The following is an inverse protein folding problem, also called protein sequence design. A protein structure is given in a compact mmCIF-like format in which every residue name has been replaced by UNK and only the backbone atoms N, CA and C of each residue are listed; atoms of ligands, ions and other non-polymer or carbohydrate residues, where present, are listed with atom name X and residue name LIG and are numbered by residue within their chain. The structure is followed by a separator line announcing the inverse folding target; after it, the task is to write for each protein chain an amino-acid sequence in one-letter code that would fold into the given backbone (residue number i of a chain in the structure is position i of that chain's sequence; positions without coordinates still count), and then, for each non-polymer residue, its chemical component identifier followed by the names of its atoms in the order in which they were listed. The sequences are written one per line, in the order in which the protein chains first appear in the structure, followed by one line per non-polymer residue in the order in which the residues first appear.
data_IF_009601332754
#
_entry.id   IF_009601332754
#
_cell.length_a   1.000
_cell.length_b   1.000
_cell.length_c   1.000
_cell.angle_alpha   90.00
_cell.angle_beta   90.00
_cell.angle_gamma   90.00
#
_symmetry.space_group_name_H-M   'P 1'
#
loop_
_entity.id
_entity.type
_entity.pdbx_description
1 polymer ?
#
# COMPACT_ATOMS: atom_id res chain seq x y z
N UNK A 1 -2.00 -5.31 19.21
CA UNK A 1 -2.47 -4.56 18.32
C UNK A 1 -4.02 -4.80 17.50
N UNK A 2 -4.57 -3.96 16.64
CA UNK A 2 -5.73 -3.64 16.30
C UNK A 2 -6.94 -4.69 16.19
N UNK A 3 -6.19 -5.86 15.32
CA UNK A 3 -6.81 -7.02 15.09
C UNK A 3 -7.63 -6.13 13.68
N UNK A 4 -7.43 -5.26 13.33
CA UNK A 4 -7.73 -4.69 12.06
C UNK A 4 -6.93 -4.71 10.86
N UNK A 5 -7.47 -4.57 9.84
CA UNK A 5 -6.77 -4.24 8.13
C UNK A 5 -7.00 -3.03 8.07
N UNK A 6 -5.72 -1.80 7.90
CA UNK A 6 -5.76 -1.12 7.48
C UNK A 6 -6.67 -0.42 6.20
N UNK A 7 -7.12 -1.24 5.72
CA UNK A 7 -8.53 -1.02 4.84
C UNK A 7 -9.99 0.02 5.62
N UNK A 8 -9.96 -1.06 6.32
CA UNK A 8 -11.11 -0.49 7.31
C UNK A 8 -10.64 1.13 8.07
N UNK A 9 -11.95 1.76 8.45
CA UNK A 9 -11.44 2.74 8.70
C UNK A 9 -10.98 2.80 10.14
N UNK A 10 -11.02 2.23 11.51
CA UNK A 10 -10.20 2.44 12.50
C UNK A 10 -8.82 1.50 12.07
N UNK A 11 -8.98 0.76 11.56
CA UNK A 11 -7.18 0.36 10.97
C UNK A 11 -6.38 1.29 10.37
N UNK A 12 -7.15 2.36 9.61
CA UNK A 12 -6.95 2.88 8.43
C UNK A 12 -6.12 4.34 9.13
N UNK A 13 -7.06 5.01 10.36
CA UNK A 13 -6.93 5.69 11.48
C UNK A 13 -5.53 5.26 12.37
N UNK A 14 -5.35 4.47 12.48
CA UNK A 14 -4.63 3.84 13.59
C UNK A 14 -3.13 3.84 12.48
N UNK A 15 -3.05 3.46 11.17
CA UNK A 15 -1.92 3.63 10.12
C UNK A 15 -1.36 4.55 10.06
N UNK A 16 -2.46 5.38 10.15
CA UNK A 16 -2.20 7.02 9.24
C UNK A 16 -1.55 7.77 10.71
N UNK A 17 -1.64 7.28 11.63
CA UNK A 17 -0.95 7.66 13.22
C UNK A 17 0.34 7.18 13.41
N UNK A 18 0.47 6.19 12.86
CA UNK A 18 1.88 5.58 13.04
C UNK A 18 2.38 6.11 11.87
N UNK A 19 2.00 6.36 11.09
CA UNK A 19 3.13 6.64 9.50
C UNK A 19 3.11 8.72 10.17
N UNK A 20 2.66 9.14 10.67
CA UNK A 20 2.18 10.52 10.85
C UNK A 20 3.83 10.27 12.04
N UNK A 21 3.40 9.44 13.38
CA UNK A 21 4.77 9.86 13.80
C UNK A 21 5.76 8.87 13.57
N UNK A 22 5.87 8.22 12.79
CA UNK A 22 7.37 7.91 11.98
C UNK A 22 7.90 9.33 11.02
N UNK A 23 6.99 10.12 10.23
CA UNK A 23 7.46 10.95 10.01
C UNK A 23 7.99 12.09 11.10
N UNK A 24 7.60 12.39 11.91
CA UNK A 24 7.80 13.56 12.87
C UNK A 24 9.15 12.76 13.73
N UNK A 25 9.62 12.30 13.55
CA UNK A 25 10.70 11.14 14.19
C UNK A 25 11.69 11.46 12.95
N UNK A 26 11.71 11.80 11.76
CA UNK A 26 12.50 11.60 10.70
C UNK A 26 12.45 13.21 11.11
N UNK A 27 11.96 14.22 10.74
CA UNK A 27 11.88 15.36 11.16
C UNK A 27 13.40 15.94 12.07
N UNK A 28 12.73 15.62 13.58
CA UNK A 28 13.02 15.52 14.62
C UNK A 28 14.85 15.10 14.20
N UNK A 29 14.84 14.07 13.96
CA UNK A 29 16.47 13.99 13.78
C UNK A 29 17.19 13.98 12.51
N UNK A 30 16.24 14.67 11.34
CA UNK A 30 16.51 15.76 10.36
C UNK A 30 17.67 17.23 10.97
N UNK A 31 16.78 17.60 12.11
CA UNK A 31 17.03 18.91 12.99
C UNK A 31 18.44 18.42 13.72
N UNK A 32 18.20 17.15 14.35
CA UNK A 32 19.50 16.91 15.22
C UNK A 32 20.67 17.06 14.41
N UNK A 33 20.73 15.89 13.53
CA UNK A 33 21.85 15.09 12.91
C UNK A 33 21.99 15.77 11.50
N UNK A 34 21.13 16.94 11.12
CA UNK A 34 21.46 17.43 10.01
C UNK A 34 21.68 16.91 9.04
N UNK A 35 21.03 15.15 8.74
CA UNK A 35 20.98 14.18 7.64
C UNK A 35 19.42 14.22 6.99
N UNK A 36 19.16 14.10 5.69
CA UNK A 36 17.59 14.02 5.28
C UNK A 36 17.23 12.35 5.81
N UNK A 37 15.97 12.36 6.33
CA UNK A 37 15.22 11.30 6.87
C UNK A 37 14.36 11.00 6.28
N UNK A 38 13.44 10.26 5.69
CA UNK A 38 12.04 10.37 5.06
C UNK A 38 11.45 9.06 4.95
N UNK A 39 10.35 8.57 5.28
CA UNK A 39 9.85 7.62 4.70
C UNK A 39 9.42 7.13 3.60
N UNK A 40 9.76 5.70 3.11
CA UNK A 40 9.73 5.03 1.69
C UNK A 40 8.28 3.93 1.80
N UNK A 41 8.00 3.84 0.65
CA UNK A 41 7.19 3.03 0.59
C UNK A 41 7.26 1.95 -0.51
N UNK A 42 8.21 1.15 0.23
CA UNK A 42 9.00 0.15 -0.53
C UNK A 42 8.51 -0.50 -1.71
N UNK A 43 8.90 -0.98 -2.71
CA UNK A 43 8.20 -1.26 -4.21
C UNK A 43 8.61 -3.09 -3.94
N UNK A 44 9.03 -3.17 -2.76
CA UNK A 44 10.00 -4.84 -2.68
C UNK A 44 8.58 -5.81 -2.96
N UNK A 45 8.03 -6.35 -3.98
CA UNK A 45 7.09 -7.26 -4.12
C UNK A 45 7.84 -8.77 -3.84
N UNK A 46 8.39 -9.09 -4.08
CA UNK A 46 9.49 -10.65 -3.86
C UNK A 46 9.70 -10.45 -3.10
N UNK A 47 9.76 -9.99 -2.24
CA UNK A 47 10.27 -10.05 -0.19
C UNK A 47 9.22 -10.49 0.32
N UNK A 48 7.93 -10.19 0.10
CA UNK A 48 6.84 -10.13 0.67
C UNK A 48 6.10 -11.76 0.43
N UNK A 49 6.59 -12.74 -0.14
CA UNK A 49 6.61 -14.00 0.07
C UNK A 49 7.59 -14.88 1.04
N UNK A 50 8.91 -14.25 0.20
CA UNK A 50 10.15 -14.61 1.01
C UNK A 50 9.31 -14.26 2.63
N UNK A 51 9.13 -13.30 3.21
CA UNK A 51 8.69 -13.00 4.38
C UNK A 51 7.91 -13.99 5.06
N UNK A 52 6.41 -13.78 3.92
CA UNK A 52 5.41 -15.00 4.74
C UNK A 52 5.99 -16.63 4.60
N UNK A 53 6.84 -16.74 4.05
CA UNK A 53 7.42 -18.41 4.31
C UNK A 53 8.33 -17.84 5.42
N UNK A 54 9.36 -17.40 5.97
CA UNK A 54 10.18 -17.55 6.84
C UNK A 54 9.30 -16.82 8.22
N UNK A 55 8.08 -16.15 7.99
CA UNK A 55 7.49 -16.41 9.22
C UNK A 55 6.52 -17.69 9.55
N UNK A 56 5.68 -18.61 8.59
CA UNK A 56 5.95 -19.34 8.76
C UNK A 56 6.53 -20.79 9.73
N UNK A 57 8.02 -20.19 8.88
CA UNK A 57 9.12 -21.62 9.49
C UNK A 57 9.41 -21.20 10.90
N UNK A 58 9.18 -19.78 11.62
CA UNK A 58 9.67 -19.02 12.65
C UNK A 58 8.43 -19.89 13.51
N UNK A 59 7.14 -19.53 12.98
CA UNK A 59 5.95 -19.09 13.85
C UNK A 59 4.82 -20.47 14.11
N UNK A 60 5.20 -21.23 13.16
CA UNK A 60 3.53 -22.31 12.24
C UNK A 60 3.42 -22.07 11.35
N UNK A 61 3.02 -22.87 10.42
CA UNK A 61 2.34 -22.47 9.09
C UNK A 61 0.88 -22.13 9.18
N UNK A 62 0.65 -22.29 10.44
CA UNK A 62 -1.24 -21.30 10.68
C UNK A 62 -1.06 -19.81 11.26
N UNK A 63 0.78 -19.33 10.96
CA UNK A 63 0.81 -18.24 11.71
C UNK A 63 -0.28 -16.88 11.28
N UNK A 64 -0.53 -17.03 9.72
CA UNK A 64 -1.66 -16.05 8.77
C UNK A 64 -2.78 -16.17 9.84
N UNK A 65 -3.46 -17.59 9.68
CA UNK A 65 -5.09 -18.05 10.34
C UNK A 65 -4.96 -17.41 11.42
N UNK A 66 -3.95 -17.01 12.48
CA UNK A 66 -3.87 -16.84 13.94
C UNK A 66 -3.78 -15.24 13.92
N UNK A 67 -3.34 -14.98 12.86
CA UNK A 67 -3.69 -12.85 12.87
C UNK A 67 -4.44 -12.63 12.21
N UNK A 68 -5.02 -13.11 11.29
CA UNK A 68 -6.36 -12.44 10.04
C UNK A 68 -7.34 -13.32 9.98
N UNK A 69 -7.29 -14.89 10.50
CA UNK A 69 -8.33 -15.70 10.05
C UNK A 69 -8.25 -16.20 8.36
N UNK A 70 -7.21 -15.81 7.59
CA UNK A 70 -6.58 -16.12 6.31
C UNK A 70 -5.22 -17.22 5.99
N UNK A 71 -5.70 -18.21 5.52
CA UNK A 71 -3.86 -18.93 5.45
C UNK A 71 -3.58 -18.21 4.08
N UNK A 72 -1.95 -17.53 4.49
CA UNK A 72 -1.49 -16.83 2.76
C UNK A 72 -0.10 -16.84 3.00
N UNK A 73 0.10 -16.94 1.19
CA UNK A 73 2.06 -17.13 1.16
C UNK A 73 2.14 -15.91 0.95
N UNK A 74 2.03 -14.90 1.32
CA UNK A 74 2.33 -13.44 0.77
C UNK A 74 1.77 -12.44 2.44
N UNK A 75 3.09 -11.25 2.57
CA UNK A 75 2.39 -10.17 3.08
C UNK A 75 2.19 -8.75 2.29
N UNK A 76 1.14 -8.41 2.38
CA UNK A 76 1.22 -7.09 2.03
C UNK A 76 2.20 -6.07 2.06
N UNK A 77 2.77 -5.59 0.38
CA UNK A 77 3.69 -4.56 0.87
C UNK A 77 3.25 -3.50 1.05
N UNK A 78 4.10 -3.00 2.11
CA UNK A 78 3.88 -0.93 2.38
C UNK A 78 2.14 -1.24 2.89
N UNK A 79 1.97 0.01 2.43
CA UNK A 79 0.56 0.13 2.91
C UNK A 79 -0.68 0.15 1.73
N UNK A 80 -0.12 -0.82 0.90
CA UNK A 80 -1.13 -1.24 -0.55
C UNK A 80 -1.93 -1.57 -0.01
N UNK A 81 -3.09 -1.35 -0.40
CA UNK A 81 -4.51 -2.50 -0.19
C UNK A 81 -3.93 -3.96 -0.89
N UNK A 82 -4.35 -4.55 0.04
CA UNK A 82 -4.44 -6.28 0.20
C UNK A 82 -5.27 -6.65 -1.74
N UNK A 83 -4.38 -7.52 -2.44
CA UNK A 83 -4.40 -7.75 -3.59
C UNK A 83 -5.73 -8.74 -3.89
N UNK A 84 -6.21 -9.57 -2.27
CA UNK A 84 -7.27 -10.07 -2.44
C UNK A 84 -8.53 -9.52 -1.95
N UNK A 85 -8.34 -8.25 -1.51
CA UNK A 85 -9.72 -7.12 -1.53
C UNK A 85 -9.96 -6.88 -2.73
N UNK A 86 -11.44 -7.67 -2.89
CA UNK A 86 -12.38 -7.17 -4.07
C UNK A 86 -12.47 -5.63 -4.09
N UNK A 87 -11.98 -5.14 -4.57
CA UNK A 87 -11.68 -2.94 -4.58
C UNK A 87 -11.60 -2.46 -5.87
N UNK A 88 -12.34 -1.62 -6.36
CA UNK A 88 -12.28 -1.20 -7.58
C UNK A 88 -11.27 -0.02 -7.48
N UNK A 89 -10.72 0.68 -8.74
CA UNK A 89 -8.93 1.49 -8.97
C UNK A 89 -8.86 2.45 -8.05
N UNK A 90 -10.38 3.38 -8.52
CA UNK A 90 -11.02 4.30 -7.70
C UNK A 90 -10.47 4.97 -6.32
N UNK A 91 -11.20 3.56 -5.62
CA UNK A 91 -11.08 3.44 -4.40
C UNK A 91 -9.96 2.95 -3.88
N UNK A 92 -9.25 1.96 -4.14
CA UNK A 92 -7.92 1.69 -3.70
C UNK A 92 -7.20 3.13 -3.80
N UNK A 93 -7.01 3.76 -5.02
CA UNK A 93 -6.27 4.95 -5.28
C UNK A 93 -6.79 5.69 -3.93
N UNK A 94 -7.72 6.01 -3.65
CA UNK A 94 -8.55 7.11 -2.72
C UNK A 94 -8.38 6.53 -1.22
N UNK A 95 -8.18 5.10 -0.95
CA UNK A 95 -7.36 4.91 0.15
C UNK A 95 -5.77 4.54 0.32
N UNK A 96 -5.09 4.71 -0.58
CA UNK A 96 -3.77 4.43 -0.48
C UNK A 96 -3.11 6.05 -0.68
N UNK A 97 -3.92 7.17 -0.99
CA UNK A 97 -3.62 8.33 -1.27
C UNK A 97 -2.96 8.91 -0.02
N UNK A 98 -3.67 9.21 1.07
CA UNK A 98 -3.40 9.32 2.18
C UNK A 98 -2.09 8.48 3.53
N UNK A 99 -1.92 7.53 3.03
CA UNK A 99 -0.93 6.99 3.55
C UNK A 99 0.75 7.47 2.77
N UNK A 100 0.28 7.44 1.03
CA UNK A 100 1.39 7.99 0.23
C UNK A 100 1.50 9.39 0.60
N UNK A 101 0.88 9.98 0.76
CA UNK A 101 1.07 11.58 1.70
C UNK A 101 2.28 11.88 2.38
N UNK A 102 2.07 10.45 3.28
CA UNK A 102 3.05 10.39 4.63
C UNK A 102 4.54 9.33 4.21
N UNK A 103 4.77 9.42 2.83
CA UNK A 103 5.76 8.90 2.36
C UNK A 103 6.45 9.59 1.69
N UNK A 104 7.15 10.74 2.00
CA UNK A 104 7.52 11.83 1.01
C UNK A 104 8.79 11.45 0.45
N UNK A 105 9.45 10.05 0.91
CA UNK A 105 10.42 9.57 0.61
C UNK A 105 10.75 8.73 -0.84
N UNK A 106 8.98 8.77 -0.88
CA UNK A 106 8.52 7.82 -2.31
C UNK A 106 7.57 6.87 -2.47
N UNK A 107 6.65 6.45 -3.05
CA UNK A 107 5.95 5.47 -3.06
C UNK A 107 4.76 5.28 -4.23
N UNK A 108 4.62 4.16 -5.25
CA UNK A 108 3.94 3.88 -5.97
C UNK A 108 2.83 3.36 -5.83
N UNK A 109 1.58 3.48 -6.06
CA UNK A 109 0.54 2.31 -5.86
C UNK A 109 0.18 2.16 -7.37
N UNK A 110 -0.26 0.72 -7.21
CA UNK A 110 -0.59 -0.18 -8.71
C UNK A 110 -2.50 -0.22 -9.09
N UNK A 111 -2.42 -0.01 -9.86
CA UNK A 111 -3.72 -0.17 -10.73
C UNK A 111 -3.73 -0.78 -11.34
N UNK A 112 -4.84 -1.86 -11.76
CA UNK A 112 -4.91 -2.93 -12.88
C UNK A 112 -6.66 -2.61 -13.42
N UNK A 113 -6.34 -2.23 -14.69
CA UNK A 113 -7.51 -1.66 -15.86
C UNK A 113 -7.57 -2.42 -16.83
N UNK A 114 -8.77 -2.48 -17.13
CA UNK A 114 -9.04 -3.22 -18.68
C UNK A 114 -8.40 -2.50 -19.72
N UNK A 115 -8.52 -3.50 -20.64
CA UNK A 115 -7.49 -2.41 -22.34
C UNK A 115 -8.68 -1.83 -22.53
N UNK A 116 -8.34 -0.26 -22.36
CA UNK A 116 -8.86 1.07 -22.62
C UNK A 116 -8.51 1.81 -24.44
N UNK A 117 -7.90 0.84 -24.93
CA UNK A 117 -7.79 1.29 -26.11
C UNK A 117 -9.02 1.96 -27.07
N UNK A 118 -9.79 1.31 -26.72
CA UNK A 118 -11.27 1.36 -27.40
C UNK A 118 -12.19 2.81 -26.72
N UNK A 119 -11.50 3.00 -25.50
CA UNK A 119 -12.44 3.90 -24.70
C UNK A 119 -11.83 4.53 -23.68
N UNK A 120 -11.52 5.66 -25.02
CA UNK A 120 -10.45 6.81 -24.24
C UNK A 120 -10.70 7.54 -23.57
N UNK A 121 -11.78 7.94 -23.20
CA UNK A 121 -12.61 8.49 -22.16
C UNK A 121 -12.55 8.21 -20.89
N UNK A 122 -13.15 6.83 -20.65
CA UNK A 122 -12.71 6.30 -19.39
C UNK A 122 -10.94 5.78 -19.03
N UNK A 123 -10.04 6.31 -19.84
CA UNK A 123 -8.82 6.15 -19.15
C UNK A 123 -8.20 7.72 -19.10
N UNK A 124 -9.16 8.23 -19.71
CA UNK A 124 -8.80 10.26 -19.03
C UNK A 124 -9.55 10.70 -17.42
N UNK A 125 -10.51 10.05 -17.43
CA UNK A 125 -11.41 9.83 -16.00
C UNK A 125 -10.36 9.09 -15.07
N UNK A 126 -9.58 8.12 -15.32
CA UNK A 126 -8.84 7.51 -14.24
C UNK A 126 -7.40 8.60 -14.58
N UNK A 127 -7.01 8.72 -15.67
CA UNK A 127 -6.01 9.71 -15.43
C UNK A 127 -6.64 10.87 -14.74
N UNK A 128 -7.26 11.77 -14.64
CA UNK A 128 -7.77 12.91 -13.80
C UNK A 128 -7.87 12.71 -12.43
N UNK A 129 -8.37 11.29 -12.05
CA UNK A 129 -8.52 11.15 -10.26
C UNK A 129 -6.81 10.76 -10.10
N UNK A 130 -6.34 9.85 -10.72
CA UNK A 130 -5.07 9.86 -10.23
C UNK A 130 -4.31 11.27 -10.16
N UNK A 131 -4.47 12.61 -11.25
CA UNK A 131 -3.87 14.01 -10.91
C UNK A 131 -4.53 14.19 -9.56
N UNK A 132 -5.73 14.38 -9.38
CA UNK A 132 -6.65 15.08 -8.31
C UNK A 132 -5.99 14.20 -6.87
N UNK A 133 -5.83 13.14 -6.62
CA UNK A 133 -6.00 11.56 -5.67
C UNK A 133 -4.86 11.63 -5.21
N UNK A 134 -3.73 11.23 -6.45
CA UNK A 134 -2.61 10.56 -5.40
C UNK A 134 -1.20 10.83 -6.45
N UNK A 135 0.04 10.98 -5.70
CA UNK A 135 1.17 11.59 -5.64
C UNK A 135 1.66 10.98 -7.15
N UNK A 136 1.70 9.47 -7.16
CA UNK A 136 2.70 8.76 -8.21
C UNK A 136 1.66 7.63 -8.28
N UNK A 137 1.73 7.15 -9.22
CA UNK A 137 0.57 5.65 -10.13
C UNK A 137 0.71 5.32 -10.73
N UNK A 138 0.64 3.94 -10.96
CA UNK A 138 1.44 3.21 -12.42
C UNK A 138 -0.16 2.77 -12.67
N UNK A 139 -0.27 2.48 -13.67
CA UNK A 139 -1.61 2.09 -14.60
C UNK A 139 -0.78 0.62 -15.10
N UNK A 140 -1.77 -0.34 -15.15
CA UNK A 140 -1.48 -1.82 -15.83
C UNK A 140 -2.17 -1.99 -16.68
N UNK A 141 -2.80 -2.95 -17.86
CA UNK A 141 -3.53 -3.50 -18.68
C UNK A 141 -3.63 -4.97 -17.59
N UNK A 142 -4.79 -5.42 -17.31
CA UNK A 142 -5.31 -6.40 -17.12
C UNK A 142 -5.07 -7.74 -17.75
N UNK A 143 -4.58 -8.09 -18.12
CA UNK A 143 -4.36 -9.29 -19.24
C UNK A 143 -5.13 -10.05 -18.52
N UNK A 144 -6.15 -10.47 -19.26
CA UNK A 144 -7.62 -11.83 -19.72
C UNK A 144 -6.69 -12.88 -20.20
N UNK A 145 -6.26 -13.37 -19.23
CA UNK A 145 -5.71 -15.28 -20.05
C UNK A 145 -7.38 -16.12 -19.48
#
# INVERSE_FOLDING_TARGET
MTGKSHTTEDGKKFGLQVMQHMNDKCTEWRKEEHISYSLYGTPLESTTYKFAKCLKKRFGDDIFIKIDGKDRDYITNSYHVPVFENIDAFDKLTKESEFQKLSPGGAISYIEVPNMSNNIDALLQVIKHIYNAIMYAEINTKSCY
#
